data_IF_945771812687
#
_entry.id   IF_945771812687
#
_cell.length_a   1.000
_cell.length_b   1.000
_cell.length_c   1.000
_cell.angle_alpha   90.00
_cell.angle_beta   90.00
_cell.angle_gamma   90.00
#
_symmetry.space_group_name_H-M   'P 1'
#
loop_
_entity.id
_entity.type
_entity.pdbx_description
1 polymer ?
#
# COMPACT_ATOMS: atom_id res chain seq x y z
N UNK A 1 11.90 9.40 -14.36
CA UNK A 1 12.10 8.71 -13.29
C UNK A 1 13.02 7.53 -13.41
N UNK A 2 13.96 7.62 -12.48
CA UNK A 2 14.78 6.51 -12.32
C UNK A 2 13.86 5.33 -11.96
N UNK A 3 14.15 4.12 -12.13
CA UNK A 3 13.36 2.78 -11.89
C UNK A 3 13.92 2.17 -10.65
N UNK A 4 13.43 2.16 -9.52
CA UNK A 4 14.22 1.91 -8.25
C UNK A 4 14.67 0.55 -8.06
N UNK A 5 15.45 0.09 -7.93
CA UNK A 5 15.97 -0.72 -7.52
C UNK A 5 14.71 -2.05 -6.96
N UNK A 6 15.70 -2.90 -7.06
CA UNK A 6 14.32 -4.05 -6.56
C UNK A 6 14.92 -4.21 -4.78
N UNK A 7 16.08 -3.67 -3.88
CA UNK A 7 16.21 -3.91 -3.12
C UNK A 7 15.49 -2.29 -1.69
N UNK A 8 15.64 -1.56 -2.84
CA UNK A 8 15.10 -0.14 -2.35
C UNK A 8 13.60 0.32 -2.09
N UNK A 9 13.09 -0.83 -3.27
CA UNK A 9 11.28 -0.93 -2.88
C UNK A 9 11.48 -2.10 -1.93
N UNK A 10 11.91 -2.60 -1.66
CA UNK A 10 11.61 -3.62 -0.60
C UNK A 10 11.98 -3.10 0.60
N UNK A 11 13.18 -1.86 0.52
CA UNK A 11 13.17 -1.09 1.86
C UNK A 11 12.42 -0.57 2.19
N UNK A 12 11.43 0.52 1.47
CA UNK A 12 10.20 1.33 0.80
C UNK A 12 9.09 0.53 1.71
N UNK A 13 8.97 -0.30 1.05
CA UNK A 13 7.76 -1.18 1.48
C UNK A 13 7.96 -1.72 3.02
N UNK A 14 9.14 -1.95 3.24
CA UNK A 14 9.66 -2.55 4.80
C UNK A 14 9.28 -1.63 5.65
N UNK A 15 9.49 -0.50 5.35
CA UNK A 15 9.54 1.18 6.01
C UNK A 15 7.79 1.44 6.22
N UNK A 16 7.06 0.75 5.30
CA UNK A 16 5.90 1.62 5.56
C UNK A 16 5.10 -0.04 6.09
N UNK A 17 5.42 -0.97 5.98
CA UNK A 17 4.57 -1.75 6.75
C UNK A 17 4.76 -1.54 8.60
N UNK A 18 6.18 -1.74 8.56
CA UNK A 18 6.24 -1.45 10.17
C UNK A 18 5.67 0.27 10.43
N UNK A 19 5.83 1.11 9.76
CA UNK A 19 5.45 2.28 10.44
C UNK A 19 3.61 2.16 10.38
N UNK A 20 2.99 1.53 9.79
CA UNK A 20 1.76 0.86 9.51
C UNK A 20 1.31 0.69 10.81
N UNK A 21 2.30 -1.03 11.00
CA UNK A 21 1.58 -1.94 11.91
C UNK A 21 2.30 -1.53 13.25
N UNK A 22 3.32 -0.76 13.61
CA UNK A 22 3.67 -0.46 14.71
C UNK A 22 4.40 -1.54 15.44
N UNK A 23 5.28 -2.10 14.30
CA UNK A 23 6.19 -3.75 14.65
C UNK A 23 7.82 -3.21 15.03
N UNK A 24 8.15 -3.65 16.36
CA UNK A 24 9.29 -3.87 16.96
C UNK A 24 9.99 -4.91 16.16
N UNK A 25 10.50 -5.11 15.28
CA UNK A 25 11.44 -6.06 13.87
C UNK A 25 12.85 -6.06 14.98
N UNK A 26 13.39 -5.68 15.63
CA UNK A 26 14.64 -5.83 16.90
C UNK A 26 14.21 -6.90 17.66
N UNK A 27 13.23 -6.95 17.95
CA UNK A 27 12.87 -8.00 18.84
C UNK A 27 12.65 -9.57 18.56
N UNK A 28 12.00 -9.43 17.06
CA UNK A 28 12.20 -10.61 16.41
C UNK A 28 13.86 -11.76 15.78
N UNK A 29 15.09 -10.48 16.33
CA UNK A 29 16.26 -10.82 15.71
C UNK A 29 16.85 -11.61 16.88
N UNK A 30 16.74 -10.78 18.20
CA UNK A 30 17.50 -11.11 19.62
C UNK A 30 17.58 -12.26 20.19
N UNK A 31 16.16 -13.17 20.13
CA UNK A 31 16.71 -14.93 20.07
C UNK A 31 17.57 -15.45 19.56
N UNK A 32 17.81 -15.01 18.24
CA UNK A 32 19.30 -15.46 17.29
C UNK A 32 20.36 -15.09 17.65
N UNK A 33 20.93 -13.80 18.18
CA UNK A 33 21.93 -13.24 18.39
C UNK A 33 22.26 -13.50 20.03
N UNK A 34 22.14 -14.41 20.67
CA UNK A 34 22.62 -14.98 22.32
C UNK A 34 23.82 -14.11 22.66
N UNK A 35 24.64 -13.76 21.73
CA UNK A 35 26.04 -13.42 22.15
C UNK A 35 26.00 -11.68 21.75
N UNK A 36 24.88 -11.04 21.56
CA UNK A 36 24.90 -9.69 21.26
C UNK A 36 25.80 -9.27 19.98
N UNK A 37 26.25 -9.66 19.26
CA UNK A 37 27.11 -9.60 18.10
C UNK A 37 26.62 -8.44 17.24
N UNK A 38 25.58 -8.71 17.05
CA UNK A 38 24.86 -7.88 15.85
C UNK A 38 24.46 -8.76 14.77
N UNK A 39 25.36 -9.90 14.74
CA UNK A 39 25.09 -10.26 13.63
C UNK A 39 24.41 -12.20 13.45
N UNK A 40 23.39 -12.07 12.50
CA UNK A 40 23.09 -13.69 12.64
C UNK A 40 22.81 -14.06 11.37
N UNK A 41 22.52 -15.52 11.28
CA UNK A 41 22.81 -16.12 9.78
C UNK A 41 21.65 -15.31 8.76
N UNK A 42 21.44 -15.72 7.69
CA UNK A 42 20.79 -15.29 6.83
C UNK A 42 19.49 -15.81 6.73
N UNK A 43 19.43 -17.19 7.14
CA UNK A 43 18.11 -18.15 7.45
C UNK A 43 17.41 -17.12 8.69
N UNK A 44 18.38 -17.23 9.33
CA UNK A 44 17.36 -16.74 10.95
C UNK A 44 17.02 -15.22 10.66
N UNK A 45 17.76 -14.39 9.63
CA UNK A 45 17.06 -13.07 9.61
C UNK A 45 16.06 -13.31 8.67
N UNK A 46 15.98 -14.10 7.92
CA UNK A 46 14.63 -14.37 7.13
C UNK A 46 13.46 -15.11 7.98
N UNK A 47 13.87 -16.35 9.06
CA UNK A 47 12.84 -16.26 10.13
C UNK A 47 12.04 -15.14 10.71
N UNK A 48 13.34 -14.17 11.37
CA UNK A 48 12.91 -12.76 11.84
C UNK A 48 11.57 -12.12 11.21
N UNK A 49 11.72 -11.62 10.14
CA UNK A 49 10.93 -11.52 9.50
C UNK A 49 10.05 -12.12 9.16
N UNK A 50 10.13 -13.41 8.94
CA UNK A 50 8.79 -14.14 8.43
C UNK A 50 8.14 -13.92 10.03
N UNK A 51 8.42 -14.31 11.66
CA UNK A 51 7.88 -14.39 12.40
C UNK A 51 7.22 -12.60 12.54
N UNK A 52 8.24 -11.86 12.32
CA UNK A 52 7.07 -10.36 12.63
C UNK A 52 5.89 -10.15 11.42
N UNK A 53 5.77 -11.27 10.70
CA UNK A 53 4.58 -11.34 9.46
C UNK A 53 4.53 -10.43 8.33
N UNK A 54 5.95 -10.02 8.23
CA UNK A 54 6.42 -9.04 6.89
C UNK A 54 6.59 -9.78 5.59
N UNK A 55 6.60 -11.24 5.72
CA UNK A 55 5.52 -12.20 4.07
C UNK A 55 4.56 -11.95 3.49
N UNK A 56 3.70 -11.37 4.62
CA UNK A 56 2.42 -11.40 3.99
C UNK A 56 2.52 -9.83 3.25
N UNK A 57 3.11 -8.78 3.12
CA UNK A 57 2.94 -7.92 2.48
C UNK A 57 4.48 -7.90 1.73
N UNK A 58 5.65 -8.65 1.59
CA UNK A 58 6.94 -8.49 0.94
C UNK A 58 7.09 -9.96 0.23
N UNK A 59 7.14 -9.61 -1.25
CA UNK A 59 7.48 -10.77 -1.95
C UNK A 59 9.14 -11.51 -1.34
N UNK A 60 9.03 -13.23 -1.29
CA UNK A 60 10.02 -13.62 -0.91
C UNK A 60 11.29 -13.11 -1.35
N UNK A 61 11.60 -12.79 -3.25
CA UNK A 61 12.91 -12.21 -4.01
C UNK A 61 12.63 -10.88 -3.27
N UNK A 62 12.21 -10.29 -2.46
CA UNK A 62 12.39 -8.82 -1.99
C UNK A 62 12.96 -9.05 -0.66
N UNK A 63 12.57 -10.12 0.23
CA UNK A 63 13.16 -10.48 1.43
C UNK A 63 14.76 -10.86 1.16
N UNK A 64 14.77 -11.41 0.46
CA UNK A 64 16.18 -12.09 -0.30
C UNK A 64 16.90 -11.01 -0.53
N UNK A 65 16.71 -9.94 -1.17
CA UNK A 65 17.22 -8.91 -1.75
C UNK A 65 18.10 -7.86 -0.38
N UNK A 66 16.86 -7.81 0.26
CA UNK A 66 17.26 -6.84 1.95
C UNK A 66 18.21 -7.68 2.55
N UNK A 67 18.14 -8.98 2.51
CA UNK A 67 19.07 -9.98 3.66
C UNK A 67 21.12 -9.96 2.65
N UNK A 68 20.35 -10.07 1.44
CA UNK A 68 21.67 -9.87 1.03
C UNK A 68 22.37 -8.55 0.67
N UNK A 69 21.90 -7.47 1.23
CA UNK A 69 21.93 -6.18 0.79
C UNK A 69 22.92 -5.59 2.28
N UNK A 70 22.61 -6.52 3.71
CA UNK A 70 23.06 -6.70 5.01
C UNK A 70 24.20 -7.84 4.95
N UNK A 71 24.72 -8.12 4.10
CA UNK A 71 25.76 -9.28 4.25
C UNK A 71 26.68 -8.64 5.19
N UNK A 72 27.36 -8.84 5.75
CA UNK A 72 29.02 -8.84 6.11
C UNK A 72 30.26 -9.71 5.58
N UNK A 73 30.90 -9.25 4.77
CA UNK A 73 32.26 -9.78 4.06
C UNK A 73 33.37 -10.22 5.09
N UNK A 74 33.09 -9.61 6.18
CA UNK A 74 34.57 -10.18 6.82
C UNK A 74 34.61 -11.29 7.83
N UNK A 75 33.58 -12.25 7.65
CA UNK A 75 33.49 -13.37 8.21
C UNK A 75 33.93 -14.76 7.26
N UNK A 76 34.68 -15.06 6.97
CA UNK A 76 35.06 -16.06 5.98
C UNK A 76 34.20 -17.33 6.11
N UNK A 77 33.58 -17.42 4.99
CA UNK A 77 32.69 -18.66 4.94
C UNK A 77 31.30 -18.83 6.16
N UNK A 78 30.79 -17.56 6.25
CA UNK A 78 29.70 -17.24 7.12
C UNK A 78 28.65 -16.72 6.61
N UNK A 79 27.80 -16.80 5.79
CA UNK A 79 26.77 -15.99 5.66
C UNK A 79 25.97 -15.10 6.70
N UNK A 80 26.32 -13.60 6.91
CA UNK A 80 25.92 -13.62 8.49
C UNK A 80 25.54 -12.07 7.60
N UNK A 81 24.18 -11.83 8.34
CA UNK A 81 23.50 -10.75 8.17
C UNK A 81 23.77 -9.74 9.54
N UNK A 82 23.78 -8.33 9.12
CA UNK A 82 23.70 -7.30 9.73
C UNK A 82 22.76 -6.71 10.30
N UNK A 83 21.58 -7.41 11.25
CA UNK A 83 20.38 -7.17 11.02
C UNK A 83 20.17 -6.06 12.00
N UNK A 84 21.62 -5.53 12.96
CA UNK A 84 21.11 -4.35 14.00
C UNK A 84 21.16 -2.61 12.85
N UNK A 85 21.94 -2.91 11.59
CA UNK A 85 22.29 -1.74 10.95
C UNK A 85 20.50 -1.85 9.74
N UNK A 86 20.65 -3.20 9.66
CA UNK A 86 18.78 -2.98 8.83
C UNK A 86 17.97 -2.66 9.68
N UNK A 87 17.71 -2.98 11.31
CA UNK A 87 16.82 -2.49 12.02
C UNK A 87 16.97 -0.87 12.39
N UNK A 88 17.83 -0.31 11.72
CA UNK A 88 18.56 0.95 12.36
C UNK A 88 18.05 2.06 11.06
N UNK A 89 18.29 1.55 10.06
CA UNK A 89 17.94 1.72 8.63
C UNK A 89 16.23 1.78 8.51
N UNK A 90 15.61 1.08 8.75
CA UNK A 90 14.25 0.69 8.88
C UNK A 90 13.55 1.66 10.17
N UNK A 91 14.20 1.31 11.14
CA UNK A 91 13.89 2.64 12.57
C UNK A 91 13.79 4.41 12.43
N UNK A 92 14.83 4.29 10.80
CA UNK A 92 14.83 5.91 10.80
C UNK A 92 13.48 6.08 10.22
N UNK A 93 12.33 5.30 10.18
CA UNK A 93 10.78 6.02 9.64
C UNK A 93 10.35 6.74 10.80
N UNK A 94 10.80 6.21 12.39
CA UNK A 94 9.87 6.69 13.52
C UNK A 94 10.84 7.97 13.88
N UNK A 95 12.03 7.84 13.83
CA UNK A 95 13.13 8.71 14.52
C UNK A 95 14.74 8.80 13.84
N UNK A 96 15.57 10.06 14.05
CA UNK A 96 16.87 9.77 13.31
C UNK A 96 17.83 9.55 14.81
N UNK A 97 18.71 8.61 15.00
CA UNK A 97 19.21 8.57 16.04
C UNK A 97 20.59 9.43 15.92
N UNK A 98 20.33 9.73 17.49
CA UNK A 98 21.72 10.54 17.89
C UNK A 98 21.28 11.99 17.62
N UNK A 99 19.93 12.64 17.70
CA UNK A 99 19.12 13.96 17.70
C UNK A 99 20.04 14.70 18.97
N UNK A 100 20.26 14.15 20.10
CA UNK A 100 21.09 14.65 20.91
C UNK A 100 22.69 15.62 20.64
N UNK A 101 23.13 14.55 19.51
CA UNK A 101 24.37 15.47 18.79
C UNK A 101 24.11 16.55 17.75
N UNK A 102 22.53 16.50 17.43
CA UNK A 102 22.23 17.42 16.25
C UNK A 102 20.95 18.38 16.37
N UNK A 103 21.12 18.99 17.51
CA UNK A 103 19.62 19.90 18.04
C UNK A 103 18.78 20.79 17.25
N UNK A 104 19.75 21.30 16.16
CA UNK A 104 19.18 21.85 14.92
C UNK A 104 18.82 21.12 13.48
N UNK A 105 18.46 19.53 13.82
CA UNK A 105 18.26 19.16 13.38
C UNK A 105 16.70 18.81 12.87
N UNK A 106 15.85 19.16 12.15
CA UNK A 106 14.33 19.27 11.91
C UNK A 106 14.38 17.51 11.22
N UNK A 107 13.40 17.21 12.04
CA UNK A 107 12.56 15.94 11.88
C UNK A 107 11.11 16.08 11.39
N UNK A 108 10.88 15.17 10.07
CA UNK A 108 9.47 15.27 10.07
C UNK A 108 8.83 14.78 11.22
N UNK A 109 7.54 14.71 11.37
CA UNK A 109 6.47 14.22 12.51
C UNK A 109 6.23 13.12 12.14
N UNK A 110 6.16 13.13 10.90
CA UNK A 110 5.74 11.46 10.12
C UNK A 110 6.63 11.23 9.41
N UNK A 111 6.79 9.88 8.66
CA UNK A 111 7.22 9.98 6.96
C UNK A 111 6.47 9.88 6.08
N UNK A 112 5.60 10.75 5.79
CA UNK A 112 4.61 11.87 4.92
C UNK A 112 4.72 10.51 3.05
N UNK A 113 6.01 10.78 2.89
CA UNK A 113 6.50 10.13 1.91
C UNK A 113 5.83 8.20 2.06
N UNK A 114 5.61 7.92 2.61
CA UNK A 114 5.59 6.74 3.32
C UNK A 114 4.12 6.33 3.06
N UNK A 115 3.35 7.07 3.51
CA UNK A 115 1.71 7.55 3.67
C UNK A 115 0.75 8.00 2.41
N UNK A 116 0.36 7.87 2.08
CA UNK A 116 -0.91 7.79 1.27
C UNK A 116 -2.51 8.25 1.65
N UNK A 117 -1.42 9.88 2.39
CA UNK A 117 -2.88 10.32 3.06
C UNK A 117 -4.10 10.45 1.73
N UNK A 118 -4.23 10.83 0.29
CA UNK A 118 -4.47 11.10 -0.27
C UNK A 118 -5.38 9.62 -1.10
N UNK A 119 -5.20 8.97 -0.54
CA UNK A 119 -5.38 7.51 -1.25
C UNK A 119 -7.02 7.32 -1.72
N UNK A 120 -7.90 7.93 -0.70
CA UNK A 120 -9.32 8.33 -0.85
C UNK A 120 -9.85 9.95 -1.75
N UNK A 121 -9.35 10.50 -1.56
CA UNK A 121 -9.43 11.47 -2.49
C UNK A 121 -8.96 11.06 -3.73
N UNK A 122 -7.49 10.96 -4.59
CA UNK A 122 -8.08 11.19 -5.62
C UNK A 122 -6.32 9.50 -6.03
N UNK A 123 -7.19 8.89 -7.38
CA UNK A 123 -6.43 7.83 -7.48
C UNK A 123 -4.74 8.15 -7.93
N UNK A 124 -3.61 7.39 -7.67
CA UNK A 124 -2.70 7.34 -7.92
C UNK A 124 -2.09 7.17 -9.37
N UNK A 125 -2.68 6.38 -9.96
CA UNK A 125 -2.84 5.44 -10.97
C UNK A 125 -2.93 6.28 -12.10
N UNK A 126 -1.91 6.48 -12.79
CA UNK A 126 -1.94 7.37 -14.22
C UNK A 126 -2.15 5.75 -15.30
N UNK A 127 -3.60 6.05 -15.82
CA UNK A 127 -3.32 5.33 -17.41
C UNK A 127 -2.87 5.60 -18.70
N UNK A 128 -3.06 5.54 -19.55
CA UNK A 128 -2.46 5.90 -21.31
C UNK A 128 -3.59 6.87 -21.54
N UNK A 129 -3.25 8.17 -22.38
CA UNK A 129 -3.42 9.41 -22.24
C UNK A 129 -4.91 9.27 -23.05
N UNK A 130 -5.34 8.16 -23.54
CA UNK A 130 -6.16 7.90 -24.99
C UNK A 130 -7.41 7.29 -23.49
N UNK A 131 -6.82 6.56 -22.37
CA UNK A 131 -7.78 6.19 -21.35
C UNK A 131 -8.24 6.96 -20.49
N UNK A 132 -7.36 7.71 -20.39
CA UNK A 132 -8.16 9.31 -19.06
C UNK A 132 -8.84 10.10 -19.66
N UNK A 133 -8.36 10.33 -21.05
CA UNK A 133 -9.68 10.93 -22.03
C UNK A 133 -10.82 10.56 -22.40
N UNK A 134 -11.43 9.18 -22.20
CA UNK A 134 -11.99 8.26 -22.17
C UNK A 134 -12.66 8.30 -20.80
N UNK A 135 -11.84 8.42 -19.49
CA UNK A 135 -12.41 7.75 -18.32
C UNK A 135 -13.18 9.40 -17.86
N UNK A 136 -12.49 10.54 -18.51
CA UNK A 136 -12.97 12.14 -17.98
C UNK A 136 -14.59 12.04 -18.57
N UNK A 137 -14.87 11.32 -19.98
CA UNK A 137 -16.17 11.86 -20.32
C UNK A 137 -17.13 10.61 -19.75
N UNK A 138 -16.58 8.94 -19.30
CA UNK A 138 -17.16 8.57 -18.65
C UNK A 138 -17.42 9.25 -17.09
N UNK A 139 -16.78 9.57 -16.47
CA UNK A 139 -16.98 10.24 -15.27
C UNK A 139 -17.58 11.33 -14.98
N UNK A 140 -17.76 12.21 -16.15
CA UNK A 140 -19.06 13.72 -16.35
C UNK A 140 -19.83 12.73 -16.66
N UNK A 141 -20.42 12.22 -17.26
CA UNK A 141 -21.79 11.43 -17.91
C UNK A 141 -22.39 10.93 -16.31
N UNK A 142 -21.42 10.02 -15.68
CA UNK A 142 -21.86 9.89 -14.26
C UNK A 142 -21.90 10.57 -13.45
N UNK A 143 -21.22 11.98 -13.34
CA UNK A 143 -21.87 12.89 -11.93
C UNK A 143 -23.26 13.63 -12.75
N UNK A 144 -23.34 13.90 -14.09
CA UNK A 144 -24.31 14.29 -15.03
C UNK A 144 -25.64 13.43 -14.12
N UNK A 145 -25.61 12.11 -14.18
CA UNK A 145 -26.72 11.14 -13.98
C UNK A 145 -26.64 11.27 -12.34
N UNK A 146 -25.83 11.16 -11.33
CA UNK A 146 -25.93 10.87 -10.07
C UNK A 146 -26.87 12.75 -9.66
N UNK A 147 -26.25 13.45 -10.23
CA UNK A 147 -27.09 15.03 -10.03
C UNK A 147 -28.29 14.69 -10.16
N UNK A 148 -28.15 14.84 -11.24
CA UNK A 148 -30.30 14.76 -11.90
C UNK A 148 -30.47 13.78 -10.95
N UNK A 149 -30.41 12.14 -10.78
CA UNK A 149 -31.14 11.51 -9.78
C UNK A 149 -31.06 11.47 -8.37
N UNK A 150 -30.48 13.04 -8.17
CA UNK A 150 -29.90 13.07 -6.41
C UNK A 150 -29.43 11.77 -5.69
N UNK A 151 -28.51 11.20 -6.52
CA UNK A 151 -27.56 9.93 -5.99
C UNK A 151 -26.59 10.67 -5.37
N UNK A 152 -26.56 9.91 -3.79
CA UNK A 152 -25.09 9.73 -3.62
C UNK A 152 -24.67 8.27 -3.98
N UNK A 153 -23.17 8.45 -4.22
CA UNK A 153 -22.26 6.99 -4.94
C UNK A 153 -21.87 6.45 -3.50
N UNK A 154 -21.43 6.55 -2.33
CA UNK A 154 -20.68 6.01 -1.45
C UNK A 154 -21.61 4.95 -0.72
N UNK A 155 -23.11 5.50 0.13
CA UNK A 155 -23.52 4.45 0.62
C UNK A 155 -24.33 3.51 0.15
N UNK A 156 -24.13 3.24 -1.79
CA UNK A 156 -24.84 2.33 -1.97
C UNK A 156 -23.63 0.99 -2.37
N UNK A 157 -22.20 1.55 -2.12
CA UNK A 157 -21.34 0.40 -1.92
C UNK A 157 -20.91 0.36 -0.39
N UNK A 158 -21.07 0.99 0.90
CA UNK A 158 -21.30 1.09 2.04
C UNK A 158 -22.15 -0.35 2.13
N UNK A 159 -23.41 -0.63 1.47
CA UNK A 159 -24.00 -1.75 1.70
C UNK A 159 -23.29 -3.23 0.92
N UNK A 160 -23.06 -2.87 -0.01
CA UNK A 160 -21.84 -4.10 -0.63
C UNK A 160 -20.65 -4.21 0.04
N UNK A 161 -20.19 -3.01 0.85
CA UNK A 161 -18.68 -3.51 1.44
C UNK A 161 -18.92 -4.26 3.01
N UNK A 162 -20.12 -4.09 3.69
CA UNK A 162 -20.38 -4.70 4.56
C UNK A 162 -21.01 -6.19 4.64
N UNK A 163 -21.30 -6.80 3.58
CA UNK A 163 -21.69 -8.31 3.23
C UNK A 163 -20.60 -9.10 3.89
N UNK A 164 -21.04 -9.69 5.21
CA UNK A 164 -20.21 -10.74 5.53
C UNK A 164 -19.90 -11.83 5.30
N UNK A 165 -20.05 -12.17 3.81
CA UNK A 165 -19.88 -13.46 2.88
C UNK A 165 -18.73 -13.11 1.70
N UNK A 166 -18.17 -11.70 1.59
CA UNK A 166 -17.45 -10.95 1.04
C UNK A 166 -15.88 -10.98 1.47
N UNK A 167 -14.75 -10.99 0.91
CA UNK A 167 -13.25 -10.47 1.53
C UNK A 167 -13.55 -9.06 1.86
N UNK A 168 -13.06 -8.69 3.59
CA UNK A 168 -13.64 -7.48 4.04
C UNK A 168 -12.23 -6.68 3.90
N UNK A 169 -12.09 -5.36 2.78
CA UNK A 169 -11.23 -4.31 3.19
C UNK A 169 -11.83 -3.00 3.60
N UNK A 170 -11.96 -2.27 4.47
CA UNK A 170 -12.34 -1.05 4.69
C UNK A 170 -12.36 -0.37 3.18
N UNK A 171 -13.24 0.28 3.33
CA UNK A 171 -13.35 1.31 1.64
C UNK A 171 -13.21 0.65 0.49
N UNK A 172 -13.01 -0.90 0.48
CA UNK A 172 -12.78 -1.26 -0.81
C UNK A 172 -13.99 -2.37 -0.85
N UNK A 173 -14.19 -2.82 -2.11
CA UNK A 173 -14.92 -3.78 -2.99
C UNK A 173 -14.84 -4.62 -3.95
N UNK A 174 -14.90 -5.98 -4.09
CA UNK A 174 -14.56 -6.89 -5.00
C UNK A 174 -14.90 -6.45 -6.06
N UNK A 175 -14.18 -6.71 -7.37
CA UNK A 175 -14.52 -5.93 -8.78
C UNK A 175 -15.86 -6.56 -8.84
N UNK A 176 -16.57 -7.74 -8.67
CA UNK A 176 -17.75 -8.20 -9.32
C UNK A 176 -19.10 -7.33 -8.62
N UNK A 177 -18.69 -7.15 -7.64
CA UNK A 177 -19.71 -6.18 -6.27
C UNK A 177 -19.62 -4.68 -6.59
N UNK A 178 -18.44 -4.00 -7.43
CA UNK A 178 -18.27 -3.05 -7.57
C UNK A 178 -18.85 -2.78 -9.52
N UNK A 179 -18.82 -3.73 -10.22
CA UNK A 179 -19.70 -3.83 -11.44
C UNK A 179 -21.51 -4.20 -11.16
N UNK A 180 -21.59 -4.93 -10.04
CA UNK A 180 -23.01 -5.01 -10.08
C UNK A 180 -23.90 -3.57 -8.90
N UNK A 181 -22.99 -3.08 -8.50
CA UNK A 181 -23.49 -1.93 -7.92
C UNK A 181 -23.80 -0.79 -8.75
N UNK A 182 -22.67 -0.35 -10.03
CA UNK A 182 -22.86 0.41 -10.96
C UNK A 182 -24.22 -0.13 -12.27
N UNK A 183 -24.43 -1.44 -11.97
CA UNK A 183 -25.63 -1.34 -13.02
C UNK A 183 -26.97 -1.87 -12.25
N UNK A 184 -27.08 -2.66 -10.65
CA UNK A 184 -28.32 -2.66 -10.46
C UNK A 184 -28.85 -1.53 -9.50
N UNK A 185 -27.91 -0.87 -8.60
CA UNK A 185 -27.91 -0.21 -7.71
C UNK A 185 -28.17 0.76 -8.01
N UNK A 186 -27.12 2.04 -9.04
CA UNK A 186 -26.87 2.74 -9.78
C UNK A 186 -28.05 3.30 -10.95
N UNK A 187 -28.15 2.25 -11.60
CA UNK A 187 -28.58 1.92 -13.01
C UNK A 187 -27.96 2.53 -13.95
N UNK A 188 -26.73 2.70 -14.15
CA UNK A 188 -25.43 3.33 -14.60
C UNK A 188 -25.27 2.76 -16.19
N UNK A 189 -25.14 1.75 -15.96
CA UNK A 189 -25.11 0.26 -16.99
C UNK A 189 -25.68 0.98 -18.23
N UNK A 190 -27.42 1.03 -18.24
CA UNK A 190 -27.67 1.27 -19.28
C UNK A 190 -27.41 2.39 -20.36
N UNK A 191 -26.03 3.17 -19.74
CA UNK A 191 -25.65 4.41 -20.03
C UNK A 191 -23.90 3.86 -20.49
N UNK A 192 -23.79 2.78 -20.02
CA UNK A 192 -22.14 2.30 -20.10
C UNK A 192 -21.96 1.20 -21.03
N UNK A 193 -20.89 1.55 -21.83
CA UNK A 193 -20.19 0.46 -22.46
C UNK A 193 -19.56 -0.60 -21.58
N UNK A 194 -19.82 -2.04 -21.36
CA UNK A 194 -18.53 -2.66 -20.76
C UNK A 194 -17.23 -2.34 -20.50
N UNK A 195 -16.79 -1.86 -21.63
CA UNK A 195 -15.14 -1.23 -21.89
C UNK A 195 -14.99 0.11 -20.85
N UNK A 196 -15.87 0.45 -20.31
CA UNK A 196 -16.39 1.96 -19.03
C UNK A 196 -16.13 1.23 -18.18
N UNK A 197 -17.01 0.10 -17.99
CA UNK A 197 -16.52 -0.50 -16.33
C UNK A 197 -15.65 -1.10 -15.96
N UNK A 198 -14.65 -1.58 -16.81
CA UNK A 198 -13.38 -1.91 -17.05
C UNK A 198 -12.12 -0.88 -16.62
N UNK A 199 -12.27 0.09 -17.44
CA UNK A 199 -11.52 0.96 -17.46
C UNK A 199 -11.58 1.94 -15.94
N UNK A 200 -12.90 2.12 -15.67
CA UNK A 200 -13.05 2.49 -13.90
C UNK A 200 -12.40 1.38 -12.87
N UNK A 201 -12.60 -0.03 -13.28
CA UNK A 201 -12.01 -1.02 -12.20
C UNK A 201 -10.59 -0.80 -12.28
N UNK A 202 -9.97 -0.48 -13.78
CA UNK A 202 -8.41 -0.23 -13.64
C UNK A 202 -7.78 0.76 -12.98
N UNK A 203 -8.60 2.26 -13.15
CA UNK A 203 -8.27 3.41 -12.59
C UNK A 203 -8.20 3.16 -11.04
N UNK A 204 -9.29 2.02 -10.51
CA UNK A 204 -9.66 2.68 -8.92
C UNK A 204 -9.04 0.98 -8.07
N UNK A 205 -8.62 0.18 -9.25
CA UNK A 205 -7.86 -1.21 -8.49
C UNK A 205 -6.88 -0.71 -7.42
N UNK A 206 -7.11 -1.06 -6.33
CA UNK A 206 -5.33 -1.16 -5.35
C UNK A 206 -4.49 -1.90 -5.21
N UNK A 207 -3.68 -2.00 -6.34
CA UNK A 207 -2.62 -2.98 -6.08
C UNK A 207 -1.90 -3.41 -5.26
N UNK A 208 -1.86 -2.70 -4.08
CA UNK A 208 -1.60 -3.36 -2.62
C UNK A 208 -2.22 -3.94 -2.07
N UNK A 209 -3.58 -4.21 -1.85
CA UNK A 209 -4.39 -4.80 -1.43
C UNK A 209 -4.89 -6.06 -1.87
N UNK A 210 -4.96 -6.53 -2.59
CA UNK A 210 -5.24 -7.06 -4.20
C UNK A 210 -6.16 -6.92 -5.50
N UNK A 211 -7.16 -7.51 -5.91
CA UNK A 211 -7.77 -7.36 -7.28
C UNK A 211 -9.12 -6.64 -6.76
N UNK A 212 -9.04 -5.77 -5.90
CA UNK A 212 -10.12 -4.85 -4.70
C UNK A 212 -10.12 -3.61 -5.57
N UNK A 213 -11.20 -3.02 -5.82
CA UNK A 213 -11.47 -1.62 -5.97
C UNK A 213 -12.01 -0.46 -4.88
N UNK A 214 -11.14 0.25 -4.93
CA UNK A 214 -11.35 1.77 -3.72
C UNK A 214 -12.41 2.41 -4.00
N UNK A 215 -13.69 2.21 -3.40
CA UNK A 215 -14.97 2.65 -4.04
C UNK A 215 -15.41 4.42 -3.25
N UNK A 216 -14.30 4.09 -2.52
CA UNK A 216 -14.35 5.88 -1.62
C UNK A 216 -13.71 6.74 -2.32
N UNK A 217 -12.72 6.36 -2.86
CA UNK A 217 -12.23 7.53 -4.20
C UNK A 217 -12.43 7.60 -5.46
N UNK A 218 -13.32 6.41 -5.63
CA UNK A 218 -14.24 6.58 -7.05
C UNK A 218 -15.53 7.63 -6.57
N UNK A 219 -16.40 7.37 -5.52
CA UNK A 219 -17.21 7.95 -5.32
C UNK A 219 -16.86 9.40 -4.98
N UNK A 220 -15.83 9.59 -4.35
CA UNK A 220 -15.00 11.58 -4.59
C UNK A 220 -14.98 11.75 -5.57
N UNK A 221 -14.59 11.01 -6.77
CA UNK A 221 -14.52 11.75 -8.51
C UNK A 221 -15.52 11.59 -9.10
N UNK A 222 -16.76 11.03 -8.27
CA UNK A 222 -18.42 11.44 -9.18
C UNK A 222 -19.22 12.79 -8.07
N UNK A 223 -19.18 12.45 -6.77
CA UNK A 223 -19.94 13.22 -6.02
C UNK A 223 -18.70 13.93 -4.86
N UNK A 224 -17.95 14.52 -4.87
CA UNK A 224 -17.12 15.36 -3.69
C UNK A 224 -18.07 15.87 -2.40
N UNK A 225 -17.50 15.59 -1.63
CA UNK A 225 -18.04 16.57 -0.38
C UNK A 225 -18.22 18.32 -0.58
N UNK A 226 -19.06 18.34 -0.21
CA UNK A 226 -19.76 19.71 -0.31
C UNK A 226 -18.80 20.58 1.53
N UNK A 227 -18.12 21.15 0.93
CA UNK A 227 -17.39 22.06 2.45
C UNK A 227 -17.84 22.77 2.84
#
# INVERSE_FOLDING_TARGET
MVAMSQPEEAMKKCKTVVYKQRIRLRDFFVDFDKLRTGLIFENQFLMGLSMSGMNKYIKSSQLQSLADGYKVAETDKLNKVDYRRFCDDVDTVFTLKDLEKSPLKEVPAEPTELLDKTRYQFSSKVLSPAKEDQLAVVLERLRKQCRMKGILVKPFFDDAAHDVNSCMLVNHVTIPQFKQCLNVKLGLMNSLAASDADLLVEKYVDDEYGDMVNYVCFSQSIDPPQH
#
